data_IF_606781435194
#
_entry.id   IF_606781435194
#
_cell.length_a   1.000
_cell.length_b   1.000
_cell.length_c   1.000
_cell.angle_alpha   90.00
_cell.angle_beta   90.00
_cell.angle_gamma   90.00
#
_symmetry.space_group_name_H-M   'P 1'
#
loop_
_entity.id
_entity.type
_entity.pdbx_description
1 polymer ?
#
# COMPACT_ATOMS: atom_id res chain seq x y z
N UNK A 1 69.21 5.09 -42.37
CA UNK A 1 68.61 5.08 -40.62
C UNK A 1 67.81 3.68 -40.65
N UNK A 2 68.06 2.59 -39.71
CA UNK A 2 67.02 1.58 -39.34
C UNK A 2 66.01 2.40 -38.38
N UNK A 3 64.69 2.61 -38.56
CA UNK A 3 63.83 2.97 -37.34
C UNK A 3 63.71 1.99 -35.83
N UNK A 4 63.84 1.95 -35.10
CA UNK A 4 63.68 1.75 -33.48
C UNK A 4 62.82 1.42 -33.53
N UNK A 5 61.29 0.63 -33.65
CA UNK A 5 60.18 0.33 -33.33
C UNK A 5 60.19 0.54 -31.87
N UNK A 6 59.39 1.52 -30.88
CA UNK A 6 59.51 1.34 -29.81
C UNK A 6 58.64 0.32 -29.30
N UNK A 7 58.68 -0.72 -28.57
CA UNK A 7 57.57 -1.76 -28.26
C UNK A 7 56.02 -1.00 -27.27
N UNK A 8 55.05 -0.60 -27.75
CA UNK A 8 54.27 -0.66 -26.66
C UNK A 8 53.72 -1.30 -25.60
N UNK A 9 54.04 -0.79 -24.34
CA UNK A 9 53.73 -1.11 -23.50
C UNK A 9 52.21 -1.71 -23.72
N UNK A 10 51.47 -2.93 -23.12
CA UNK A 10 50.15 -2.76 -23.06
C UNK A 10 49.73 -2.62 -21.67
N UNK A 11 49.07 -1.29 -21.41
CA UNK A 11 48.93 -1.45 -19.79
C UNK A 11 47.69 -2.16 -19.81
N UNK A 12 47.90 -3.14 -18.92
CA UNK A 12 47.21 -4.14 -17.79
C UNK A 12 46.58 -3.22 -17.00
N UNK A 13 45.09 -2.93 -16.92
CA UNK A 13 44.29 -2.17 -15.72
C UNK A 13 43.75 -3.22 -15.26
N UNK A 14 44.22 -3.59 -13.83
CA UNK A 14 43.68 -4.01 -13.15
C UNK A 14 42.34 -3.95 -12.75
N UNK A 15 41.16 -4.90 -12.85
CA UNK A 15 40.07 -4.52 -12.83
C UNK A 15 39.31 -4.92 -11.52
N UNK A 16 40.16 -5.64 -10.69
CA UNK A 16 39.56 -6.37 -9.40
C UNK A 16 39.08 -4.69 -8.67
N UNK A 17 39.74 -4.13 -8.72
CA UNK A 17 38.77 -2.55 -7.13
C UNK A 17 37.67 -2.10 -7.98
N UNK A 18 37.41 -2.13 -9.54
CA UNK A 18 36.19 -1.79 -9.83
C UNK A 18 35.35 -2.76 -9.77
N UNK A 19 35.34 -4.30 -9.61
CA UNK A 19 34.60 -5.25 -9.86
C UNK A 19 34.24 -5.01 -7.99
N UNK A 20 34.99 -4.79 -7.33
CA UNK A 20 34.57 -4.78 -5.71
C UNK A 20 33.51 -3.64 -5.04
N UNK A 21 34.07 -2.31 -6.25
CA UNK A 21 33.29 -1.22 -6.10
C UNK A 21 31.66 -1.38 -6.61
N UNK A 22 31.67 -1.89 -7.69
CA UNK A 22 30.55 -2.43 -8.28
C UNK A 22 29.98 -3.47 -7.54
N UNK A 23 30.22 -4.72 -6.61
CA UNK A 23 29.68 -5.40 -5.75
C UNK A 23 29.34 -5.04 -4.39
N UNK A 24 29.93 -3.79 -3.66
CA UNK A 24 29.72 -2.76 -2.86
C UNK A 24 28.54 -2.13 -3.14
N UNK A 25 28.23 -1.67 -4.19
CA UNK A 25 26.98 -0.79 -4.52
C UNK A 25 25.90 -1.73 -4.83
N UNK A 26 26.08 -2.81 -5.41
CA UNK A 26 25.27 -3.81 -5.68
C UNK A 26 24.64 -4.29 -3.84
N UNK A 27 25.54 -4.75 -3.58
CA UNK A 27 24.64 -5.25 -1.77
C UNK A 27 24.28 -4.07 -1.53
N UNK A 28 24.83 -2.85 -1.19
CA UNK A 28 23.77 -1.86 -0.66
C UNK A 28 22.74 -1.48 -1.45
N UNK A 29 22.17 -1.60 -2.96
CA UNK A 29 20.92 -1.07 -2.97
C UNK A 29 20.23 -2.80 -2.95
N UNK A 30 20.95 -3.81 -2.94
CA UNK A 30 19.71 -4.82 -2.19
C UNK A 30 19.23 -4.93 -0.76
N UNK A 31 20.37 -4.25 -0.20
CA UNK A 31 20.28 -4.16 1.18
C UNK A 31 19.25 -2.55 1.52
N UNK A 32 19.08 -1.66 0.96
CA UNK A 32 18.55 -0.25 1.42
C UNK A 32 17.00 -1.04 0.38
N UNK A 33 16.87 -1.59 -1.05
CA UNK A 33 14.99 -1.90 -1.59
C UNK A 33 14.77 -2.36 -0.10
N UNK A 34 13.19 -1.69 0.34
CA UNK A 34 12.45 -1.93 0.95
C UNK A 34 11.10 -2.51 -0.20
N UNK A 35 11.13 -3.73 -0.28
CA UNK A 35 10.11 -4.59 -1.23
C UNK A 35 8.35 -4.12 -0.44
N UNK A 36 7.54 -3.63 -1.23
CA UNK A 36 5.96 -3.40 -0.31
C UNK A 36 5.40 -4.58 -1.00
N UNK A 37 4.68 -4.99 0.17
CA UNK A 37 3.91 -6.40 -0.15
C UNK A 37 3.17 -5.86 -1.86
N UNK A 38 3.06 -7.06 -2.34
CA UNK A 38 1.70 -6.67 -3.73
C UNK A 38 0.55 -6.58 -3.13
N UNK A 39 -0.57 -5.80 -3.62
CA UNK A 39 -1.86 -5.73 -3.34
C UNK A 39 -2.51 -6.77 -4.20
N UNK A 40 -3.52 -7.45 -3.27
CA UNK A 40 -4.37 -8.78 -3.80
C UNK A 40 -4.96 -8.26 -5.47
N UNK A 41 -5.33 -7.09 -5.53
CA UNK A 41 -6.23 -6.68 -6.57
C UNK A 41 -5.76 -5.70 -7.39
N UNK A 42 -5.22 -5.52 -8.53
CA UNK A 42 -4.59 -4.08 -9.03
C UNK A 42 -5.85 -3.23 -9.44
N UNK A 43 -5.67 -2.07 -8.95
CA UNK A 43 -6.93 -1.21 -8.86
C UNK A 43 -6.62 0.15 -9.91
N UNK A 44 -7.31 0.36 -10.76
CA UNK A 44 -7.48 1.90 -12.20
C UNK A 44 -7.85 2.92 -10.83
N UNK A 45 -7.40 3.80 -10.26
CA UNK A 45 -8.38 4.97 -9.47
C UNK A 45 -8.62 5.72 -10.78
N UNK A 46 -9.57 6.62 -10.61
CA UNK A 46 -10.21 7.64 -10.96
C UNK A 46 -8.75 9.11 -11.17
N UNK A 47 -9.10 9.41 -12.02
CA UNK A 47 -8.04 10.80 -12.27
C UNK A 47 -8.58 12.03 -11.44
N UNK A 48 -7.53 12.90 -10.87
CA UNK A 48 -7.58 14.21 -10.21
C UNK A 48 -6.59 14.92 -10.49
N UNK A 49 -6.90 16.60 -10.01
CA UNK A 49 -5.97 17.37 -10.34
C UNK A 49 -5.13 17.26 -8.90
N UNK A 50 -5.60 16.92 -7.93
CA UNK A 50 -5.38 17.21 -6.36
C UNK A 50 -3.57 16.58 -6.33
N UNK A 51 -2.65 17.35 -5.71
CA UNK A 51 -1.53 17.01 -5.43
C UNK A 51 -1.04 16.69 -4.24
N UNK A 52 -1.97 16.10 -3.50
CA UNK A 52 -2.10 15.71 -2.36
C UNK A 52 -0.84 14.24 -1.44
N UNK A 53 -0.32 14.63 -1.26
CA UNK A 53 0.55 13.18 -0.77
C UNK A 53 -0.37 12.82 -0.14
N UNK A 54 0.07 11.41 -0.37
CA UNK A 54 -0.57 10.05 0.66
C UNK A 54 0.07 9.66 1.82
N UNK A 55 -0.69 9.50 2.65
CA UNK A 55 -0.13 9.06 3.78
C UNK A 55 0.12 7.27 3.63
N UNK A 56 1.53 7.57 4.19
CA UNK A 56 2.07 6.10 4.28
C UNK A 56 1.66 5.40 5.75
N UNK A 57 1.95 6.65 6.46
CA UNK A 57 1.45 5.94 8.28
C UNK A 57 0.41 6.42 8.69
N UNK A 58 0.09 5.81 10.15
CA UNK A 58 -1.59 6.43 10.90
C UNK A 58 -2.70 6.31 10.14
N UNK A 59 -2.57 5.07 8.93
CA UNK A 59 -4.21 5.64 7.67
C UNK A 59 -5.03 4.04 7.96
N UNK A 60 -5.83 3.76 7.49
CA UNK A 60 -6.75 3.00 7.22
C UNK A 60 -7.04 3.09 6.32
N UNK A 61 -7.21 2.25 5.37
CA UNK A 61 -7.27 2.19 3.69
C UNK A 61 -8.78 0.73 3.30
N UNK A 62 -9.39 1.74 3.13
CA UNK A 62 -10.23 0.81 2.27
C UNK A 62 -10.23 0.64 0.92
N UNK A 63 -10.04 -0.53 0.28
CA UNK A 63 -10.55 -0.60 -1.50
C UNK A 63 -11.51 -1.30 -1.90
N UNK A 64 -11.84 -0.99 -3.05
CA UNK A 64 -12.72 -1.87 -3.85
C UNK A 64 -12.48 -1.83 -5.10
N UNK A 65 -13.15 -2.58 -5.86
CA UNK A 65 -12.54 -3.32 -7.26
C UNK A 65 -13.67 -3.26 -8.33
N UNK A 66 -13.44 -3.21 -9.36
CA UNK A 66 -14.52 -2.72 -10.59
C UNK A 66 -16.28 -4.16 -10.22
N UNK A 67 -15.74 -5.00 -9.37
CA UNK A 67 -16.85 -5.89 -9.43
C UNK A 67 -17.35 -5.77 -7.75
N UNK A 68 -16.50 -4.96 -7.07
CA UNK A 68 -17.18 -4.74 -5.46
C UNK A 68 -17.15 -5.39 -4.87
N UNK A 69 -15.65 -6.27 -4.90
CA UNK A 69 -15.01 -6.78 -3.69
C UNK A 69 -14.31 -5.76 -2.58
N UNK A 70 -14.47 -5.77 -1.48
CA UNK A 70 -13.68 -5.09 -0.90
C UNK A 70 -12.85 -5.75 -0.19
N UNK A 71 -11.19 -4.71 -0.32
CA UNK A 71 -10.29 -5.00 0.60
C UNK A 71 -10.25 -4.30 1.62
N UNK A 72 -9.38 -4.57 3.37
CA UNK A 72 -9.24 -3.87 4.08
C UNK A 72 -7.19 -3.50 4.20
N UNK A 73 -6.88 -2.60 4.54
CA UNK A 73 -5.59 -2.59 4.79
C UNK A 73 -5.20 -1.15 5.91
N UNK A 74 -3.83 -1.40 6.99
CA UNK A 74 -3.57 -0.12 7.79
C UNK A 74 -2.18 -0.31 7.36
N UNK A 75 -2.20 1.19 7.31
CA UNK A 75 -0.97 1.78 6.68
C UNK A 75 -0.25 2.36 7.80
N UNK A 76 1.32 1.51 8.33
CA UNK A 76 1.70 1.70 9.42
C UNK A 76 2.92 1.54 9.03
N UNK A 77 3.65 1.88 8.35
CA UNK A 77 5.23 1.75 7.72
C UNK A 77 6.68 2.17 8.88
N UNK A 78 5.97 3.03 9.69
CA UNK A 78 6.71 3.60 10.85
C UNK A 78 6.88 2.88 11.87
N UNK A 79 5.59 1.93 12.53
CA UNK A 79 5.43 1.22 13.58
C UNK A 79 4.38 -0.26 12.95
N UNK A 80 4.99 -0.87 12.74
CA UNK A 80 4.79 -2.39 12.04
C UNK A 80 3.81 -3.11 13.28
N UNK A 81 4.29 -2.61 14.30
CA UNK A 81 3.45 -3.41 15.25
C UNK A 81 1.92 -2.87 15.74
N UNK A 82 1.43 -1.60 15.28
CA UNK A 82 0.16 -1.59 14.82
C UNK A 82 -0.48 -2.28 14.30
N UNK A 83 -0.09 -2.63 13.31
CA UNK A 83 -0.62 -3.70 12.17
C UNK A 83 -1.30 -5.48 13.07
N UNK A 84 -0.14 -5.68 13.87
CA UNK A 84 0.14 -7.00 14.89
C UNK A 84 -1.18 -6.69 15.63
N UNK A 85 -1.38 -5.31 16.87
CA UNK A 85 -2.05 -5.40 17.96
C UNK A 85 -3.70 -5.24 16.77
N UNK A 86 -3.60 -4.81 15.84
CA UNK A 86 -4.78 -4.53 15.22
C UNK A 86 -5.33 -6.03 14.84
N UNK A 87 -4.84 -6.97 14.57
CA UNK A 87 -5.12 -8.35 14.45
C UNK A 87 -5.12 -8.92 15.06
N UNK A 88 -4.40 -8.95 16.62
CA UNK A 88 -4.67 -9.57 17.79
C UNK A 88 -5.86 -8.95 18.00
N UNK A 89 -6.34 -7.91 18.30
CA UNK A 89 -7.46 -7.11 19.02
C UNK A 89 -8.76 -7.73 18.09
N UNK A 90 -8.81 -8.06 16.70
CA UNK A 90 -9.84 -8.39 15.71
C UNK A 90 -9.52 -10.03 16.24
N UNK A 91 -8.89 -10.87 16.69
CA UNK A 91 -8.87 -12.34 17.17
C UNK A 91 -9.65 -12.14 18.09
N UNK A 92 -9.30 -11.44 19.27
CA UNK A 92 -9.86 -11.29 20.43
C UNK A 92 -10.63 -11.48 20.30
N UNK A 93 -11.16 -10.19 19.72
CA UNK A 93 -13.13 -9.43 19.94
C UNK A 93 -14.22 -10.83 19.56
N UNK A 94 -13.26 -11.34 17.83
CA UNK A 94 -13.84 -12.36 17.30
C UNK A 94 -13.32 -14.06 17.66
N UNK A 95 -12.82 -14.24 18.83
CA UNK A 95 -12.76 -15.66 19.05
C UNK A 95 -12.16 -16.45 17.79
N UNK A 96 -11.26 -15.69 16.83
CA UNK A 96 -11.37 -16.49 15.30
C UNK A 96 -9.75 -18.02 16.07
N UNK A 97 -9.59 -17.55 16.83
CA UNK A 97 -7.96 -18.71 16.74
C UNK A 97 -7.17 -18.86 16.25
N UNK A 98 -6.34 -17.85 15.86
CA UNK A 98 -5.45 -17.11 15.06
C UNK A 98 -4.03 -17.60 15.99
N UNK A 99 -2.70 -18.07 15.71
CA UNK A 99 -1.71 -18.65 15.85
C UNK A 99 -0.69 -17.39 15.81
N UNK A 100 0.21 -17.29 16.92
CA UNK A 100 1.13 -16.38 16.70
C UNK A 100 1.80 -16.18 15.07
N UNK A 101 1.35 -17.11 14.14
CA UNK A 101 2.68 -16.97 13.10
C UNK A 101 2.19 -16.32 12.13
N UNK A 102 0.57 -17.15 12.23
CA UNK A 102 -0.60 -16.22 11.27
C UNK A 102 -0.98 -14.56 11.73
N UNK A 103 -0.50 -14.08 12.56
CA UNK A 103 -1.00 -13.03 13.31
C UNK A 103 0.43 -11.80 12.62
N UNK A 104 1.70 -12.45 12.59
CA UNK A 104 2.72 -12.20 12.04
C UNK A 104 2.77 -12.04 10.45
N UNK A 105 2.02 -12.85 10.40
CA UNK A 105 1.53 -13.03 8.04
C UNK A 105 0.90 -11.90 8.10
N UNK A 106 0.00 -11.82 9.17
CA UNK A 106 -0.92 -10.43 8.56
C UNK A 106 -0.22 -9.50 8.54
N UNK A 107 0.76 -8.70 9.27
CA UNK A 107 1.91 -7.98 9.76
C UNK A 107 2.43 -7.30 8.31
N UNK A 108 2.88 -8.91 7.78
CA UNK A 108 3.33 -8.53 5.99
C UNK A 108 2.72 -8.33 4.95
N UNK A 109 1.66 -8.34 5.12
CA UNK A 109 0.61 -8.20 3.95
C UNK A 109 0.22 -6.88 3.77
N UNK A 110 -0.14 -6.87 2.38
CA UNK A 110 -0.70 -5.13 2.27
C UNK A 110 -1.85 -5.00 2.46
N UNK A 111 -3.19 -6.12 2.20
CA UNK A 111 -4.08 -5.74 2.24
C UNK A 111 -5.04 -7.36 2.40
N UNK A 112 -6.09 -7.03 3.16
CA UNK A 112 -6.97 -8.51 3.10
C UNK A 112 -8.40 -8.29 2.43
N UNK A 113 -9.28 -9.06 2.05
CA UNK A 113 -10.03 -9.28 1.02
C UNK A 113 -10.77 -10.70 1.64
N UNK A 114 -10.69 -11.07 2.34
CA UNK A 114 -11.48 -12.36 3.05
C UNK A 114 -12.72 -12.04 4.10
N UNK A 115 -13.85 -13.10 4.08
CA UNK A 115 -14.66 -12.79 5.39
C UNK A 115 -13.59 -13.36 6.50
N UNK A 116 -14.02 -13.50 7.74
CA UNK A 116 -13.59 -14.00 8.95
C UNK A 116 -13.40 -15.25 9.19
N UNK A 117 -14.26 -15.93 8.94
CA UNK A 117 -14.05 -17.47 8.72
C UNK A 117 -13.23 -17.80 7.80
N UNK A 118 -12.60 -17.41 6.34
CA UNK A 118 -11.43 -17.31 5.71
C UNK A 118 -9.92 -16.96 6.46
N UNK A 119 -10.19 -16.22 7.08
CA UNK A 119 -8.54 -15.26 7.34
C UNK A 119 -8.02 -16.38 7.91
N UNK A 120 -8.26 -17.22 8.61
CA UNK A 120 -7.49 -18.12 9.00
C UNK A 120 -6.78 -18.86 7.86
N UNK A 121 -7.57 -19.72 6.83
CA UNK A 121 -6.87 -19.92 5.81
C UNK A 121 -5.71 -19.14 5.10
N UNK A 122 -6.20 -17.97 4.98
CA UNK A 122 -5.36 -17.07 4.15
C UNK A 122 -4.19 -16.63 5.07
N UNK A 123 -4.36 -16.51 6.05
CA UNK A 123 -2.76 -16.28 7.14
C UNK A 123 -2.04 -17.39 7.20
N UNK A 124 -2.78 -18.53 7.42
CA UNK A 124 -1.93 -19.87 7.16
C UNK A 124 -0.65 -20.21 5.58
N UNK A 125 -1.39 -19.54 4.94
CA UNK A 125 -0.69 -19.18 3.60
C UNK A 125 0.63 -18.77 3.24
N UNK A 126 1.63 -19.16 3.26
CA UNK A 126 2.96 -18.00 2.89
C UNK A 126 2.50 -16.98 2.01
N UNK A 127 3.35 -15.67 3.13
CA UNK A 127 3.43 -14.62 2.04
C UNK A 127 3.24 -14.12 0.65
N UNK A 128 4.21 -15.23 0.45
CA UNK A 128 4.52 -15.51 -1.24
C UNK A 128 3.55 -16.06 -1.99
N UNK A 129 2.84 -16.81 -1.51
CA UNK A 129 1.29 -17.39 -2.81
C UNK A 129 0.32 -16.66 -2.17
N UNK A 130 0.04 -15.88 -1.02
CA UNK A 130 -1.13 -15.05 -0.82
C UNK A 130 -1.58 -14.35 -2.27
N UNK A 131 -0.73 -13.91 -2.91
CA UNK A 131 -1.02 -13.15 -4.18
C UNK A 131 -2.06 -14.31 -5.36
N UNK A 132 -1.69 -15.02 -5.01
CA UNK A 132 -2.66 -15.79 -5.80
C UNK A 132 -3.74 -16.46 -4.98
N UNK A 133 -3.89 -16.35 -3.80
CA UNK A 133 -5.07 -17.17 -3.00
C UNK A 133 -6.18 -16.02 -3.28
N UNK A 134 -7.28 -16.68 -3.32
CA UNK A 134 -8.45 -16.34 -4.26
C UNK A 134 -9.33 -15.33 -3.31
N UNK A 135 -9.14 -14.10 -3.25
CA UNK A 135 -10.09 -13.29 -2.33
C UNK A 135 -11.29 -12.58 -2.47
N UNK A 136 -12.54 -13.56 -2.05
CA UNK A 136 -13.33 -12.68 -2.57
C UNK A 136 -14.04 -11.45 -2.24
N UNK A 137 -13.52 -10.91 -1.29
CA UNK A 137 -13.33 -9.80 -1.25
C UNK A 137 -14.45 -9.71 0.79
N UNK A 138 -14.32 -8.71 1.12
CA UNK A 138 -15.21 -8.54 2.85
C UNK A 138 -16.60 -8.41 2.50
N UNK A 139 -17.24 -9.41 3.12
CA UNK A 139 -18.57 -9.08 2.88
C UNK A 139 -19.10 -7.89 2.95
N UNK A 140 -19.94 -7.04 2.27
CA UNK A 140 -20.88 -6.08 2.82
C UNK A 140 -22.44 -6.23 2.72
N UNK A 141 -23.00 -6.07 3.56
CA UNK A 141 -24.26 -6.39 3.66
C UNK A 141 -24.78 -4.50 3.71
N UNK A 142 -26.33 -4.44 4.23
CA UNK A 142 -26.97 -3.40 4.31
C UNK A 142 -26.59 -2.64 5.18
N UNK A 143 -25.85 -2.95 6.23
CA UNK A 143 -25.15 -2.57 7.39
C UNK A 143 -24.29 -2.53 8.30
N UNK A 144 -23.31 -2.52 6.86
CA UNK A 144 -22.07 -2.13 6.90
C UNK A 144 -20.82 -3.71 6.80
N UNK A 145 -21.38 -4.28 7.23
CA UNK A 145 -21.05 -5.81 7.06
C UNK A 145 -19.69 -6.18 8.50
N UNK A 146 -18.72 -7.22 7.67
CA UNK A 146 -17.54 -7.41 8.73
C UNK A 146 -16.72 -6.17 8.48
N UNK A 147 -17.08 -5.73 7.59
CA UNK A 147 -16.20 -4.31 7.25
C UNK A 147 -16.47 -3.54 8.52
N UNK A 148 -17.40 -3.00 8.93
CA UNK A 148 -17.75 -2.15 9.83
C UNK A 148 -17.01 -2.65 11.45
N UNK A 149 -16.45 -4.14 11.62
CA UNK A 149 -16.18 -4.06 12.32
C UNK A 149 -14.28 -4.28 12.27
N UNK A 150 -14.02 -4.38 11.06
CA UNK A 150 -12.82 -4.45 11.05
C UNK A 150 -11.63 -3.04 11.21
N UNK A 151 -13.19 -1.85 10.67
CA UNK A 151 -12.69 -0.49 10.69
C UNK A 151 -12.75 -0.03 12.54
N UNK A 152 -13.80 -0.43 13.17
CA UNK A 152 -13.83 -0.44 14.38
C UNK A 152 -12.98 -0.85 15.42
N UNK A 153 -12.44 -1.97 14.95
CA UNK A 153 -11.34 -2.81 15.88
C UNK A 153 -9.69 -2.55 15.61
N UNK A 154 -9.91 -1.92 14.36
CA UNK A 154 -8.50 -0.73 13.82
C UNK A 154 -8.42 0.20 14.56
N UNK A 155 -9.89 1.19 14.54
CA UNK A 155 -9.59 2.51 14.73
C UNK A 155 -9.11 1.97 16.89
N UNK A 156 -9.65 1.62 17.52
CA UNK A 156 -9.56 1.27 18.95
C UNK A 156 -7.51 1.26 19.04
N UNK A 157 -7.28 0.59 18.15
CA UNK A 157 -5.93 0.32 18.23
C UNK A 157 -4.49 1.34 18.33
N UNK A 158 -5.55 2.24 17.12
CA UNK A 158 -4.48 3.70 17.19
C UNK A 158 -5.02 4.82 17.90
N UNK A 159 -5.60 4.42 19.03
CA UNK A 159 -6.18 5.56 19.89
C UNK A 159 -5.08 5.95 20.38
N UNK A 160 -5.08 7.63 20.70
CA UNK A 160 -4.50 8.63 20.99
C UNK A 160 -3.71 9.56 19.91
N UNK A 161 -3.62 8.80 18.53
CA UNK A 161 -3.15 9.37 17.35
C UNK A 161 -3.90 10.01 16.32
N UNK A 162 -3.72 10.57 15.24
CA UNK A 162 -4.28 11.18 14.25
C UNK A 162 -4.39 9.92 13.09
N UNK A 163 -5.58 9.45 13.14
CA UNK A 163 -5.61 8.72 12.22
C UNK A 163 -6.32 9.29 11.25
N UNK A 164 -6.02 8.58 10.02
CA UNK A 164 -5.96 9.00 8.18
C UNK A 164 -7.21 7.34 7.84
N UNK A 165 -8.12 8.19 6.98
CA UNK A 165 -9.18 7.17 6.47
C UNK A 165 -9.10 7.64 5.15
N UNK A 166 -8.60 6.24 3.93
CA UNK A 166 -8.48 6.49 3.19
C UNK A 166 -9.29 5.22 2.58
N UNK A 167 -9.97 5.87 1.09
CA UNK A 167 -10.71 5.20 -0.22
C UNK A 167 -10.49 4.88 -1.60
N UNK A 168 -9.62 4.01 -1.42
CA UNK A 168 -9.42 3.79 -2.99
C UNK A 168 -10.32 3.27 -3.87
N UNK A 169 -10.56 3.52 -4.55
CA UNK A 169 -11.63 2.92 -5.50
C UNK A 169 -11.11 2.55 -7.12
N UNK A 170 -11.85 1.69 -7.77
CA UNK A 170 -11.60 1.13 -9.45
C UNK A 170 -12.59 2.37 -9.99
N UNK A 171 -11.91 2.81 -10.85
CA UNK A 171 -12.67 3.93 -12.10
C UNK A 171 -14.12 3.46 -12.53
N UNK A 172 -14.11 1.81 -12.39
CA UNK A 172 -15.21 1.26 -13.31
C UNK A 172 -16.29 0.33 -12.27
N UNK A 173 -15.72 0.97 -10.88
CA UNK A 173 -16.88 0.41 -10.19
C UNK A 173 -18.14 1.09 -9.75
N UNK A 174 -19.35 0.39 -9.58
CA UNK A 174 -20.59 0.69 -9.35
C UNK A 174 -20.90 1.48 -8.24
N UNK A 175 -21.24 2.53 -8.12
CA UNK A 175 -21.85 3.15 -7.01
C UNK A 175 -22.33 2.25 -5.77
N UNK A 176 -22.88 1.26 -5.59
CA UNK A 176 -23.82 0.81 -4.82
C UNK A 176 -22.07 0.33 -3.80
N UNK A 177 -21.15 -0.35 -4.59
CA UNK A 177 -20.30 -0.66 -4.08
C UNK A 177 -19.57 0.19 -2.73
N UNK A 178 -19.31 1.54 -3.40
CA UNK A 178 -19.07 2.56 -2.50
C UNK A 178 -19.83 2.75 -1.34
N UNK A 179 -21.31 2.99 -1.85
CA UNK A 179 -22.40 3.55 -0.91
C UNK A 179 -21.97 2.24 0.08
N UNK A 180 -22.03 1.40 0.57
CA UNK A 180 -21.83 0.40 1.25
C UNK A 180 -20.25 0.34 2.23
N UNK A 181 -19.78 0.91 1.32
CA UNK A 181 -18.54 1.02 2.15
C UNK A 181 -18.44 2.45 3.31
N UNK A 182 -19.33 3.60 2.72
CA UNK A 182 -19.14 5.00 2.94
C UNK A 182 -20.21 4.61 4.55
N UNK A 183 -21.43 3.68 4.38
CA UNK A 183 -22.28 2.99 5.18
C UNK A 183 -20.94 2.54 6.53
N UNK A 184 -20.17 1.53 6.36
CA UNK A 184 -19.55 1.28 7.57
C UNK A 184 -18.52 1.90 7.99
N UNK A 185 -18.37 2.93 7.09
CA UNK A 185 -17.65 4.49 7.85
C UNK A 185 -18.46 5.23 9.09
N UNK A 186 -19.64 5.57 8.15
CA UNK A 186 -21.03 6.26 9.30
C UNK A 186 -21.05 5.49 10.52
N UNK A 187 -21.32 3.92 10.01
CA UNK A 187 -22.06 3.57 11.32
C UNK A 187 -20.31 3.70 12.52
N UNK A 188 -19.32 3.65 11.99
CA UNK A 188 -17.82 4.32 12.71
C UNK A 188 -18.25 5.61 13.31
N UNK A 189 -19.00 6.39 12.88
CA UNK A 189 -18.64 7.89 13.08
C UNK A 189 -17.45 8.55 12.70
N UNK A 190 -17.53 7.87 11.33
CA UNK A 190 -16.11 8.46 10.40
C UNK A 190 -16.59 9.23 9.21
N UNK A 191 -16.60 10.60 9.27
CA UNK A 191 -16.97 11.39 8.04
C UNK A 191 -16.74 11.99 7.61
N UNK A 192 -14.98 12.14 7.84
CA UNK A 192 -14.52 12.68 6.99
C UNK A 192 -13.20 11.50 6.36
N UNK A 193 -12.99 11.08 5.23
CA UNK A 193 -12.53 10.14 4.36
C UNK A 193 -11.47 11.21 3.46
N UNK A 194 -10.27 10.95 2.55
CA UNK A 194 -9.78 10.86 1.39
C UNK A 194 -9.56 10.04 0.49
N UNK A 195 -10.16 10.27 -1.13
CA UNK A 195 -9.99 9.68 -1.87
C UNK A 195 -8.60 8.98 -2.45
N UNK A 196 -8.26 8.15 -2.71
CA UNK A 196 -6.99 7.90 -3.74
C UNK A 196 -7.12 8.16 -5.08
N UNK A 197 -6.37 8.73 -5.98
CA UNK A 197 -6.57 9.38 -7.06
C UNK A 197 -5.27 9.21 -7.96
N UNK A 198 -5.45 8.79 -9.52
CA UNK A 198 -4.48 9.36 -9.83
C UNK A 198 -3.99 10.76 -9.81
N UNK A 199 -3.00 11.22 -10.39
CA UNK A 199 -2.67 12.50 -11.05
C UNK A 199 -2.90 12.43 -12.05
N UNK A 200 -3.73 13.78 -12.92
CA UNK A 200 -4.03 13.95 -14.07
C UNK A 200 -3.24 15.74 -13.97
N UNK A 201 -2.83 15.89 -15.04
CA UNK A 201 -2.05 17.52 -15.49
C UNK A 201 -3.15 18.20 -15.32
N UNK A 202 -3.26 19.34 -14.94
CA UNK A 202 -4.42 20.82 -15.15
C UNK A 202 -4.55 21.07 -16.74
N UNK A 203 -5.68 20.91 -16.90
CA UNK A 203 -6.29 21.38 -18.26
C UNK A 203 -5.42 22.86 -18.53
N UNK A 204 -4.70 22.90 -19.17
CA UNK A 204 -4.02 24.28 -20.64
C UNK A 204 -4.59 25.22 -19.89
N UNK A 205 -4.27 26.24 -19.58
CA UNK A 205 -4.81 27.58 -19.47
C UNK A 205 -5.88 27.71 -18.46
N UNK A 206 -6.06 26.85 -17.07
CA UNK A 206 -6.89 27.01 -16.96
C UNK A 206 -5.81 27.75 -14.97
N UNK A 207 -6.46 28.09 -14.19
CA UNK A 207 -5.45 28.39 -12.98
C UNK A 207 -4.43 27.97 -12.22
N UNK A 208 -5.05 27.00 -12.33
CA UNK A 208 -4.07 25.55 -11.76
C UNK A 208 -3.32 25.36 -12.48
N UNK A 209 -3.16 25.55 -13.96
CA UNK A 209 -1.82 25.12 -14.09
C UNK A 209 -0.89 26.31 -14.53
N UNK A 210 -1.71 27.79 -14.43
CA UNK A 210 -0.83 29.01 -14.15
C UNK A 210 0.02 28.55 -12.73
N UNK A 211 -0.60 28.32 -11.73
CA UNK A 211 0.18 28.05 -10.27
C UNK A 211 0.90 27.60 -10.33
N UNK A 212 0.85 26.28 -11.07
CA UNK A 212 1.93 25.09 -11.38
C UNK A 212 2.93 25.22 -12.06
N UNK A 213 2.90 25.92 -12.41
CA UNK A 213 3.92 26.47 -13.54
C UNK A 213 4.74 27.56 -12.71
N UNK A 214 4.06 28.22 -12.24
CA UNK A 214 4.60 29.56 -11.22
C UNK A 214 5.74 28.83 -10.08
N UNK A 215 4.63 27.90 -9.03
CA UNK A 215 5.86 26.98 -8.50
C UNK A 215 6.90 26.68 -8.84
N UNK A 216 6.89 25.41 -10.16
CA UNK A 216 8.07 24.96 -10.61
C UNK A 216 9.12 25.95 -10.91
N UNK A 217 8.46 27.50 -11.22
CA UNK A 217 9.51 28.32 -11.42
C UNK A 217 10.46 28.76 -10.63
N UNK A 218 10.00 28.75 -9.35
CA UNK A 218 9.85 29.45 -8.12
C UNK A 218 10.89 28.50 -7.44
N UNK A 219 11.05 27.23 -7.82
CA UNK A 219 11.61 26.32 -7.36
C UNK A 219 12.82 26.04 -8.11
N UNK A 220 13.00 26.61 -8.92
CA UNK A 220 14.58 26.49 -9.82
C UNK A 220 15.46 27.80 -9.16
#
# INVERSE_FOLDING_TARGET
MPSVKIPRKSTFVDMTPFVDVAFLILTFFIMATKFKPEEPVEIKTPNSVSTKDLPEDDAIQVTFDSTGRVFFSVLAAKDPTIKYNVIKHINESRSLGLTEAEMQNFKRMASVGVPFGGLKQLLATPVEDQKNFKQPGIPLDTLGGELYYWIRDAVGTFSGKKLLYLIKGDNSAKYPAFKQVLNAFKKNEIFKFQMITMLEDAPAGSELAIMRKREKEASK
#
